data_IF_986963223986
#
_entry.id   IF_986963223986
#
_cell.length_a   1.000
_cell.length_b   1.000
_cell.length_c   1.000
_cell.angle_alpha   90.00
_cell.angle_beta   90.00
_cell.angle_gamma   90.00
#
_symmetry.space_group_name_H-M   'P 1'
#
loop_
_entity.id
_entity.type
_entity.pdbx_description
1 polymer ?
#
# COMPACT_ATOMS: atom_id res chain seq x y z
N UNK A 1 25.66 -8.36 -27.11
CA UNK A 1 24.81 -8.15 -25.87
C UNK A 1 23.33 -7.59 -26.48
N UNK A 2 22.16 -8.83 -27.27
CA UNK A 2 21.01 -8.02 -27.20
C UNK A 2 19.98 -7.48 -26.21
N UNK A 3 19.95 -5.74 -26.12
CA UNK A 3 18.82 -5.34 -25.12
C UNK A 3 17.69 -5.90 -25.92
N UNK A 4 17.55 -6.50 -24.47
CA UNK A 4 15.70 -7.76 -24.58
C UNK A 4 14.93 -6.11 -24.77
N UNK A 5 14.30 -5.77 -25.94
CA UNK A 5 12.36 -5.40 -25.86
C UNK A 5 12.24 -5.46 -24.77
N UNK A 6 11.84 -3.81 -24.39
CA UNK A 6 11.17 -4.19 -22.97
C UNK A 6 9.35 -4.49 -23.25
N UNK A 7 8.97 -5.84 -22.71
CA UNK A 7 7.74 -6.18 -22.72
C UNK A 7 6.82 -5.39 -22.36
N UNK A 8 5.99 -4.82 -23.45
CA UNK A 8 5.14 -3.92 -22.86
C UNK A 8 3.59 -4.78 -22.50
N UNK A 9 3.27 -4.74 -21.55
CA UNK A 9 1.99 -5.82 -20.93
C UNK A 9 0.98 -5.70 -21.90
N UNK A 10 0.77 -7.59 -22.03
CA UNK A 10 -0.23 -7.56 -23.26
C UNK A 10 -1.57 -7.09 -23.05
N UNK A 11 -1.30 -6.36 -24.13
CA UNK A 11 -3.15 -6.14 -23.98
C UNK A 11 -3.89 -7.18 -24.69
N UNK A 12 -4.30 -8.17 -24.26
CA UNK A 12 -5.20 -8.82 -24.62
C UNK A 12 -6.69 -8.45 -24.32
N UNK A 13 -7.40 -8.62 -25.09
CA UNK A 13 -8.57 -8.25 -25.31
C UNK A 13 -9.99 -8.80 -24.24
N UNK A 14 -9.32 -9.66 -23.49
CA UNK A 14 -9.92 -10.25 -22.23
C UNK A 14 -9.66 -10.15 -21.12
N UNK A 15 -8.40 -9.29 -20.72
CA UNK A 15 -7.36 -9.25 -19.74
C UNK A 15 -7.98 -8.12 -18.46
N UNK A 16 -8.14 -8.71 -17.69
CA UNK A 16 -8.32 -7.40 -16.23
C UNK A 16 -7.74 -5.92 -16.84
N UNK A 17 -9.44 -5.06 -16.37
CA UNK A 17 -9.51 -3.66 -16.90
C UNK A 17 -8.35 -2.82 -16.31
N UNK A 18 -7.30 -3.70 -15.46
CA UNK A 18 -6.31 -3.13 -14.39
C UNK A 18 -4.67 -3.85 -14.00
N UNK A 19 -3.66 -3.01 -14.84
CA UNK A 19 -2.68 -3.93 -14.80
C UNK A 19 -2.31 -3.85 -12.89
N UNK A 20 -2.11 -5.37 -13.17
CA UNK A 20 -1.85 -5.92 -11.31
C UNK A 20 -0.56 -6.51 -11.36
N UNK A 21 0.85 -5.95 -10.29
CA UNK A 21 1.50 -7.18 -10.13
C UNK A 21 1.07 -8.35 -9.06
N UNK A 22 1.33 -9.36 -9.71
CA UNK A 22 1.24 -10.48 -9.43
C UNK A 22 2.59 -11.36 -9.15
N UNK A 23 3.76 -11.20 -9.64
CA UNK A 23 4.94 -11.72 -9.67
C UNK A 23 6.27 -10.76 -9.28
N UNK A 24 7.68 -11.15 -9.01
CA UNK A 24 8.62 -10.48 -9.35
C UNK A 24 8.83 -10.10 -10.71
N UNK A 25 8.69 -10.64 -11.78
CA UNK A 25 8.50 -10.54 -13.12
C UNK A 25 7.61 -9.38 -13.38
N UNK A 26 6.85 -9.12 -12.66
CA UNK A 26 5.55 -7.67 -12.96
C UNK A 26 6.78 -6.37 -12.38
N UNK A 27 7.93 -6.65 -10.93
CA UNK A 27 8.22 -6.11 -10.36
C UNK A 27 9.54 -5.47 -11.11
N UNK A 28 9.71 -6.78 -11.95
CA UNK A 28 11.05 -6.16 -12.80
C UNK A 28 10.58 -5.50 -14.13
N UNK A 29 9.74 -5.59 -14.74
CA UNK A 29 8.90 -5.12 -16.13
C UNK A 29 9.03 -3.56 -15.73
N UNK A 30 7.83 -3.25 -14.28
CA UNK A 30 8.17 -2.03 -13.81
C UNK A 30 9.14 -1.45 -13.49
N UNK A 31 10.15 -1.82 -12.64
CA UNK A 31 11.55 -1.32 -12.08
C UNK A 31 11.99 -1.11 -13.84
N UNK A 32 12.41 -1.84 -14.83
CA UNK A 32 12.95 -1.60 -16.28
C UNK A 32 12.46 -0.26 -16.60
N UNK A 33 10.97 -0.02 -16.95
CA UNK A 33 10.22 1.19 -17.59
C UNK A 33 10.25 2.12 -16.43
N UNK A 34 10.68 2.24 -14.98
CA UNK A 34 11.05 3.53 -14.36
C UNK A 34 12.31 3.87 -14.83
N UNK A 35 13.47 3.09 -14.21
CA UNK A 35 14.65 3.60 -15.23
C UNK A 35 14.63 4.30 -16.35
N UNK A 36 14.26 3.45 -17.29
CA UNK A 36 14.13 4.36 -18.31
C UNK A 36 13.71 5.55 -18.43
N UNK A 37 13.12 5.74 -17.45
CA UNK A 37 12.27 7.65 -17.50
C UNK A 37 12.65 8.34 -16.52
N UNK A 38 13.34 7.81 -15.20
CA UNK A 38 13.47 7.84 -14.18
C UNK A 38 15.01 7.27 -13.87
N UNK A 39 16.26 7.85 -14.42
CA UNK A 39 17.61 6.95 -14.44
C UNK A 39 17.84 7.20 -12.88
N UNK A 40 17.69 8.04 -11.58
CA UNK A 40 17.69 7.94 -10.25
C UNK A 40 17.62 6.25 -9.55
N UNK A 41 16.31 5.66 -10.74
CA UNK A 41 15.98 4.23 -9.70
C UNK A 41 16.92 3.57 -9.77
N UNK A 42 18.32 3.94 -11.07
CA UNK A 42 19.19 2.96 -11.60
C UNK A 42 19.65 2.78 -10.35
N UNK A 43 20.21 3.77 -9.16
CA UNK A 43 20.65 3.43 -7.63
C UNK A 43 20.17 2.77 -6.88
N UNK A 44 19.12 2.57 -6.51
CA UNK A 44 18.03 1.63 -6.08
C UNK A 44 18.01 0.68 -6.28
N UNK A 45 18.08 -0.15 -7.29
CA UNK A 45 18.76 -1.45 -7.75
C UNK A 45 19.47 -1.67 -7.14
N UNK A 46 20.40 -0.88 -7.61
CA UNK A 46 22.54 -1.60 -7.43
C UNK A 46 22.43 -1.58 -6.32
N UNK A 47 21.76 -0.66 -5.15
CA UNK A 47 22.00 -1.37 -4.05
C UNK A 47 21.48 -1.70 -3.26
N UNK A 48 19.72 -1.64 -3.24
CA UNK A 48 18.88 -2.90 -2.69
C UNK A 48 18.34 -3.95 -3.30
N UNK A 49 18.76 -4.25 -4.41
CA UNK A 49 18.23 -5.23 -5.80
C UNK A 49 16.53 -4.47 -5.94
N UNK A 50 16.17 -5.95 -6.85
CA UNK A 50 14.52 -5.45 -6.55
C UNK A 50 13.51 -5.91 -5.48
N UNK A 51 12.82 -4.92 -5.38
CA UNK A 51 11.79 -5.13 -4.14
C UNK A 51 10.97 -6.58 -4.58
N UNK A 52 10.32 -7.29 -3.59
CA UNK A 52 9.65 -8.51 -3.62
C UNK A 52 8.12 -7.67 -4.24
N UNK A 53 7.41 -8.57 -5.19
CA UNK A 53 5.82 -8.57 -5.25
C UNK A 53 5.12 -9.23 -4.12
N UNK A 54 5.81 -9.51 -3.41
CA UNK A 54 4.83 -9.99 -2.34
C UNK A 54 3.60 -8.88 -1.36
N UNK A 55 2.23 -9.83 -1.40
CA UNK A 55 1.35 -8.93 -1.36
C UNK A 55 1.18 -8.97 -0.08
N UNK A 56 -0.20 -8.71 1.02
CA UNK A 56 -1.17 -9.21 1.74
C UNK A 56 -2.58 -10.03 1.22
N UNK A 57 -2.83 -10.73 1.74
CA UNK A 57 -4.46 -11.16 1.33
C UNK A 57 -5.72 -10.30 1.22
N UNK A 58 -6.17 -9.84 0.46
CA UNK A 58 -7.41 -9.17 0.38
C UNK A 58 -8.18 -9.68 1.52
N UNK A 59 -8.55 -8.93 2.70
CA UNK A 59 -8.89 -9.45 3.58
C UNK A 59 -9.26 -8.21 4.71
N UNK A 60 -10.31 -8.63 5.24
CA UNK A 60 -10.76 -7.54 6.60
C UNK A 60 -9.55 -7.71 7.85
N UNK A 61 -8.93 -8.59 7.97
CA UNK A 61 -7.75 -8.53 8.90
C UNK A 61 -6.88 -7.13 8.25
N UNK A 62 -6.28 -7.56 6.51
CA UNK A 62 -5.14 -6.78 6.36
C UNK A 62 -5.84 -4.88 6.22
N UNK A 63 -6.77 -5.06 6.24
CA UNK A 63 -7.44 -3.47 5.95
C UNK A 63 -7.31 -3.38 7.71
N UNK A 64 -8.12 -3.87 8.68
CA UNK A 64 -7.79 -3.77 10.09
C UNK A 64 -6.38 -2.93 10.24
N UNK A 65 -5.35 -3.83 9.83
CA UNK A 65 -4.29 -3.55 9.92
C UNK A 65 -2.99 -2.68 9.09
N UNK A 66 -3.53 -2.36 8.20
CA UNK A 66 -3.17 -0.88 7.53
C UNK A 66 -3.77 0.25 8.62
N UNK A 67 -4.73 0.11 9.04
CA UNK A 67 -5.56 0.96 10.11
C UNK A 67 -4.35 0.92 11.20
N UNK A 68 -4.47 0.10 11.72
CA UNK A 68 -3.36 0.29 12.91
C UNK A 68 -2.21 0.84 12.78
N UNK A 69 -1.64 0.58 11.86
CA UNK A 69 -0.32 1.53 11.21
C UNK A 69 -0.31 2.69 10.67
N UNK A 70 -1.47 3.03 10.76
CA UNK A 70 -1.85 4.77 10.59
C UNK A 70 -0.73 5.84 11.65
N UNK A 71 0.24 6.61 10.93
CA UNK A 71 0.57 7.77 11.47
C UNK A 71 1.80 7.20 13.32
N UNK A 72 2.14 5.78 12.97
CA UNK A 72 3.09 5.20 14.33
C UNK A 72 3.75 4.23 13.64
N UNK A 73 5.28 4.10 14.23
CA UNK A 73 6.12 3.52 13.51
C UNK A 73 5.69 1.90 13.10
N UNK A 74 6.25 0.88 12.24
CA UNK A 74 6.01 0.30 11.94
C UNK A 74 6.21 -0.97 13.61
N UNK A 75 7.11 -0.45 14.46
CA UNK A 75 7.48 -1.45 15.27
C UNK A 75 6.65 -1.69 16.50
N UNK A 76 6.01 0.35 16.64
CA UNK A 76 4.65 -0.16 17.87
C UNK A 76 3.20 -0.52 17.11
N UNK A 77 2.96 -0.39 15.99
CA UNK A 77 2.31 -1.44 14.84
C UNK A 77 1.76 -2.63 15.24
N UNK A 78 3.04 -3.18 14.76
CA UNK A 78 3.42 -5.14 15.11
C UNK A 78 3.51 -5.40 16.54
N UNK A 79 3.80 -4.20 17.33
CA UNK A 79 3.20 -4.72 19.09
C UNK A 79 1.68 -4.57 19.29
N UNK A 80 0.80 -3.28 19.04
CA UNK A 80 -0.65 -3.53 18.85
C UNK A 80 -0.78 -4.60 18.04
N UNK A 81 -0.85 -4.59 16.67
CA UNK A 81 -1.90 -6.00 16.20
C UNK A 81 -1.48 -7.02 16.44
N UNK A 82 -0.28 -7.83 17.48
CA UNK A 82 0.05 -8.62 17.71
C UNK A 82 -0.95 -9.00 19.03
N UNK A 83 -1.66 -7.57 20.01
CA UNK A 83 -2.55 -7.82 20.80
C UNK A 83 -4.05 -7.99 20.58
N UNK A 84 -4.05 -7.34 19.30
CA UNK A 84 -5.11 -7.31 18.64
C UNK A 84 -5.93 -9.00 18.13
N UNK A 85 -4.45 -9.41 17.23
CA UNK A 85 -4.69 -11.26 16.73
C UNK A 85 -4.97 -11.99 18.15
N UNK A 86 -4.68 -11.36 19.14
CA UNK A 86 -4.90 -12.49 20.58
C UNK A 86 -6.46 -12.48 20.74
N UNK A 87 -6.99 -11.37 20.55
CA UNK A 87 -8.05 -10.85 21.12
C UNK A 87 -9.26 -11.22 20.20
N UNK A 88 -9.23 -11.07 18.98
CA UNK A 88 -9.94 -10.32 18.27
C UNK A 88 -10.08 -11.84 16.94
N UNK A 89 -8.94 -13.09 17.24
CA UNK A 89 -8.82 -13.56 16.28
C UNK A 89 -10.15 -14.79 16.29
N UNK A 90 -11.12 -15.49 15.82
CA UNK A 90 -11.17 -15.03 13.76
C UNK A 90 -11.22 -13.30 13.64
N UNK A 91 -10.67 -12.92 12.58
CA UNK A 91 -11.33 -11.39 12.15
C UNK A 91 -12.14 -11.78 11.77
N UNK A 92 -13.92 -11.65 12.17
CA UNK A 92 -15.24 -11.68 11.58
C UNK A 92 -15.65 -10.31 12.44
N UNK A 93 -16.39 -10.00 10.87
CA UNK A 93 -16.74 -8.33 11.39
C UNK A 93 -17.89 -8.69 12.60
N UNK A 94 -18.95 -8.91 12.36
CA UNK A 94 -19.89 -9.33 13.77
C UNK A 94 -19.27 -9.98 15.00
N UNK A 95 -17.93 -10.69 15.35
CA UNK A 95 -17.57 -10.71 16.48
C UNK A 95 -16.54 -9.24 16.91
N UNK A 96 -16.41 -8.59 16.03
CA UNK A 96 -15.78 -7.20 16.20
C UNK A 96 -16.32 -5.90 16.92
N UNK A 97 -17.73 -6.03 16.36
CA UNK A 97 -18.94 -5.27 16.41
C UNK A 97 -19.14 -5.79 18.13
N UNK A 98 -18.95 -7.31 18.54
CA UNK A 98 -19.60 -7.02 20.46
C UNK A 98 -18.35 -6.70 20.84
N UNK A 99 -17.38 -5.99 20.61
CA UNK A 99 -16.23 -4.75 21.35
C UNK A 99 -16.42 -3.39 21.74
N UNK A 100 -16.92 -2.92 22.88
CA UNK A 100 -16.97 -1.45 22.95
C UNK A 100 -15.62 -0.68 22.28
N UNK A 101 -15.69 1.04 22.19
CA UNK A 101 -14.59 1.26 21.81
C UNK A 101 -13.34 1.52 22.57
N UNK A 102 -14.43 1.15 24.20
CA UNK A 102 -12.91 1.62 25.16
C UNK A 102 -12.19 0.15 25.12
N UNK A 103 -12.78 -1.20 25.01
CA UNK A 103 -12.38 -2.26 24.55
C UNK A 103 -11.05 -2.86 23.68
N UNK A 104 -11.12 -2.08 22.58
CA UNK A 104 -10.65 -1.75 21.38
C UNK A 104 -9.20 -0.94 21.79
N UNK A 105 -9.67 0.35 22.54
CA UNK A 105 -8.87 1.08 23.18
C UNK A 105 -7.54 0.63 23.73
N UNK A 106 -8.46 -0.43 24.47
CA UNK A 106 -7.39 -1.14 26.00
C UNK A 106 -6.45 -2.13 25.38
N UNK A 107 -6.70 -2.50 23.68
CA UNK A 107 -5.64 -3.48 22.87
C UNK A 107 -4.38 -2.32 22.29
N UNK A 108 -4.40 -1.04 22.09
CA UNK A 108 -3.70 -0.13 22.17
C UNK A 108 -4.34 0.72 21.01
N UNK A 109 -5.37 1.17 20.52
CA UNK A 109 -5.64 1.82 19.54
C UNK A 109 -6.16 3.61 19.74
N UNK A 110 -5.85 4.18 19.03
CA UNK A 110 -6.60 5.45 19.94
C UNK A 110 -7.95 5.08 19.44
N UNK A 111 -9.37 6.28 20.12
CA UNK A 111 -9.99 6.16 19.71
C UNK A 111 -10.78 6.61 18.21
N UNK A 112 -10.14 7.51 17.64
CA UNK A 112 -10.42 7.31 16.38
C UNK A 112 -10.30 5.70 15.17
N UNK A 113 -8.63 5.23 15.95
CA UNK A 113 -8.81 4.15 14.91
C UNK A 113 -9.71 2.69 15.67
N UNK A 114 -10.16 2.62 16.53
CA UNK A 114 -11.17 1.97 17.12
C UNK A 114 -12.66 2.23 16.62
N UNK A 115 -12.80 3.41 16.65
CA UNK A 115 -13.70 3.32 15.86
C UNK A 115 -14.23 3.36 14.32
N UNK A 116 -12.83 3.55 13.63
CA UNK A 116 -12.81 3.04 12.51
C UNK A 116 -13.23 1.39 12.23
N UNK A 117 -12.48 0.63 12.90
CA UNK A 117 -12.09 -1.06 13.14
C UNK A 117 -13.83 -0.96 13.18
N UNK A 118 -14.99 -0.62 14.02
CA UNK A 118 -16.11 -0.29 13.94
C UNK A 118 -17.04 -0.44 12.80
N UNK A 119 -16.51 0.88 12.25
CA UNK A 119 -17.27 1.54 10.97
C UNK A 119 -16.85 0.35 10.06
N UNK A 120 -16.01 -0.43 10.06
CA UNK A 120 -15.20 -1.31 8.91
C UNK A 120 -16.25 -2.29 9.19
N UNK A 121 -15.78 -2.62 10.01
CA UNK A 121 -17.02 -4.04 10.69
C UNK A 121 -18.22 -4.07 10.11
N UNK A 122 -19.23 -2.93 10.67
CA UNK A 122 -20.62 -2.43 10.04
C UNK A 122 -20.80 -2.33 8.87
N UNK A 123 -19.71 -2.32 8.02
CA UNK A 123 -19.70 -1.98 6.80
C UNK A 123 -19.57 -3.30 5.50
N UNK A 124 -19.10 -3.99 6.13
CA UNK A 124 -19.03 -5.51 6.08
C UNK A 124 -20.18 -6.74 5.99
N UNK A 125 -20.25 -6.07 7.69
CA UNK A 125 -21.76 -7.09 7.87
C UNK A 125 -22.60 -6.46 7.77
N UNK A 126 -23.19 -4.94 6.86
CA UNK A 126 -24.10 -4.94 6.23
C UNK A 126 -24.31 -5.33 4.79
N UNK A 127 -22.86 -5.55 3.80
CA UNK A 127 -22.83 -6.20 2.94
C UNK A 127 -22.59 -4.93 2.02
N UNK A 128 -22.94 -3.64 2.62
CA UNK A 128 -21.92 -2.45 2.05
C UNK A 128 -20.45 -2.71 1.52
N UNK A 129 -19.65 -3.44 1.98
CA UNK A 129 -18.28 -3.53 1.88
C UNK A 129 -18.18 -4.99 1.73
N UNK A 130 -17.30 -5.63 0.61
CA UNK A 130 -17.56 -6.95 0.11
C UNK A 130 -16.08 -6.87 -0.90
N UNK A 131 -14.97 -7.52 -0.37
CA UNK A 131 -13.83 -7.62 -0.56
C UNK A 131 -13.62 -8.56 -1.59
N UNK A 132 -14.37 -9.45 -2.18
CA UNK A 132 -14.50 -10.18 -3.26
C UNK A 132 -14.63 -9.22 -4.43
N UNK A 133 -15.52 -8.16 -3.97
CA UNK A 133 -16.03 -7.96 -4.96
C UNK A 133 -14.95 -6.35 -5.94
N UNK A 134 -14.23 -6.66 -4.76
CA UNK A 134 -12.71 -5.42 -4.96
C UNK A 134 -11.95 -5.92 -5.74
N UNK A 135 -11.56 -6.29 -6.22
CA UNK A 135 -11.01 -7.48 -7.48
C UNK A 135 -11.63 -7.20 -8.61
N UNK A 136 -12.95 -6.91 -8.89
CA UNK A 136 -12.93 -6.52 -9.99
C UNK A 136 -13.63 -5.72 -10.43
N UNK A 137 -13.67 -4.46 -9.64
CA UNK A 137 -14.31 -3.08 -9.81
C UNK A 137 -12.79 -2.03 -10.03
N UNK A 138 -12.95 -0.74 -10.98
CA UNK A 138 -11.99 -0.04 -11.01
C UNK A 138 -11.31 0.40 -10.29
N UNK A 139 -10.13 0.83 -10.04
CA UNK A 139 -9.27 1.54 -8.75
C UNK A 139 -9.92 3.02 -7.88
N UNK A 140 -10.66 3.32 -9.15
CA UNK A 140 -11.52 4.76 -8.67
C UNK A 140 -13.13 4.52 -7.98
N UNK A 141 -13.81 3.53 -8.18
CA UNK A 141 -14.43 2.68 -7.33
C UNK A 141 -14.13 1.97 -5.92
N UNK A 142 -12.72 1.45 -6.19
CA UNK A 142 -12.30 0.92 -5.10
C UNK A 142 -12.03 2.46 -4.06
N UNK A 143 -11.26 3.15 -4.21
CA UNK A 143 -11.05 4.38 -3.56
C UNK A 143 -12.55 4.98 -2.96
N UNK A 144 -13.49 5.23 -4.15
CA UNK A 144 -14.64 5.74 -4.02
C UNK A 144 -15.04 4.90 -2.39
N UNK A 145 -14.88 3.52 -2.41
CA UNK A 145 -15.73 2.94 -1.16
C UNK A 145 -14.98 2.92 -0.31
N UNK A 146 -14.14 2.66 -0.53
CA UNK A 146 -13.02 2.99 0.88
C UNK A 146 -12.86 4.03 1.65
N UNK A 147 -12.94 5.05 0.94
CA UNK A 147 -12.74 6.85 1.08
C UNK A 147 -14.03 7.05 2.11
N UNK A 148 -15.26 6.51 1.79
CA UNK A 148 -16.71 6.24 2.30
C UNK A 148 -16.58 5.99 3.62
N UNK A 149 -15.65 5.10 3.99
CA UNK A 149 -15.60 4.45 5.31
C UNK A 149 -14.60 5.61 6.42
N UNK A 150 -15.40 5.77 7.72
CA UNK A 150 -14.85 6.63 8.70
C UNK A 150 -13.14 6.34 8.81
N UNK A 151 -12.60 7.38 8.93
CA UNK A 151 -10.60 7.26 9.51
C UNK A 151 -10.50 6.35 8.33
N UNK A 152 -10.76 6.54 6.97
CA UNK A 152 -9.91 5.54 5.85
C UNK A 152 -9.64 7.02 5.15
N UNK A 153 -8.41 7.24 4.90
CA UNK A 153 -8.08 8.56 4.16
C UNK A 153 -7.14 7.78 2.86
N UNK A 154 -6.82 8.55 1.82
CA UNK A 154 -5.97 8.36 0.53
C UNK A 154 -4.58 7.53 0.81
N UNK A 155 -4.14 7.61 1.80
CA UNK A 155 -2.88 7.05 1.91
C UNK A 155 -3.56 5.33 2.58
N UNK A 156 -4.22 5.84 3.48
CA UNK A 156 -4.68 4.03 3.76
C UNK A 156 -5.47 3.07 2.64
N UNK A 157 -6.03 4.11 1.02
CA UNK A 157 -6.57 3.27 0.38
C UNK A 157 -5.40 2.61 -0.58
N UNK A 158 -5.05 3.83 -0.74
CA UNK A 158 -3.62 3.50 -2.08
C UNK A 158 -2.83 2.23 -1.44
N UNK A 159 -2.47 2.35 -0.39
CA UNK A 159 -1.46 0.87 0.45
C UNK A 159 -2.45 -0.03 0.17
N UNK A 160 -3.84 0.07 0.89
CA UNK A 160 -4.66 -1.24 -0.07
C UNK A 160 -4.86 -1.90 -0.82
N UNK A 161 -4.54 -0.85 -1.88
CA UNK A 161 -5.06 -0.97 -3.63
C UNK A 161 -3.36 -1.41 -3.63
N UNK A 162 -2.34 -1.00 -3.32
CA UNK A 162 -1.04 -1.49 -3.48
C UNK A 162 -0.20 -2.54 -3.02
N UNK A 163 -1.03 -3.42 -1.67
CA UNK A 163 -0.61 -4.34 -0.89
C UNK A 163 -1.53 -5.25 -0.70
N UNK A 164 -3.11 -5.20 -0.72
CA UNK A 164 -4.18 -6.12 -0.81
C UNK A 164 -4.78 -6.62 -2.09
N UNK A 165 -4.71 -5.61 -3.29
CA UNK A 165 -4.95 -5.92 -4.64
C UNK A 165 -4.24 -6.02 -5.46
N UNK A 166 -2.72 -5.30 -5.05
CA UNK A 166 -2.07 -5.60 -6.58
C UNK A 166 -1.76 -4.64 -7.91
N UNK A 167 -2.75 -3.46 -7.17
CA UNK A 167 -2.91 -2.41 -8.18
C UNK A 167 -1.33 -1.70 -8.45
N UNK A 168 -1.18 -1.94 -9.83
CA UNK A 168 0.36 -1.49 -10.18
C UNK A 168 0.59 -0.09 -10.45
N UNK A 169 -0.78 0.61 -10.52
CA UNK A 169 -0.72 2.30 -10.58
C UNK A 169 -1.29 2.60 -8.76
N UNK A 170 -1.40 2.13 -8.32
CA UNK A 170 -1.67 3.11 -7.07
C UNK A 170 -0.54 3.48 -6.51
N UNK A 171 -0.78 5.02 -5.63
CA UNK A 171 0.09 5.95 -5.42
C UNK A 171 0.05 6.81 -3.75
N UNK A 172 0.86 6.35 -3.09
CA UNK A 172 0.13 6.93 -1.28
C UNK A 172 1.34 7.74 -1.62
N UNK A 173 0.94 9.23 -2.27
CA UNK A 173 1.33 10.59 -1.93
C UNK A 173 1.78 11.01 -0.87
N UNK A 174 0.57 10.42 0.17
CA UNK A 174 0.81 11.27 1.20
C UNK A 174 1.48 10.43 2.60
N UNK A 175 2.38 9.38 1.72
CA UNK A 175 3.02 8.44 2.15
C UNK A 175 4.72 9.24 3.05
N UNK A 176 4.83 9.50 3.93
CA UNK A 176 6.18 10.45 4.67
C UNK A 176 7.42 9.66 4.57
N UNK A 177 8.15 8.58 4.41
CA UNK A 177 8.68 7.42 3.84
C UNK A 177 8.68 7.83 2.68
N UNK A 178 8.55 7.92 1.70
CA UNK A 178 8.05 7.55 0.01
C UNK A 178 8.45 9.03 0.03
N UNK A 179 7.60 10.12 0.05
CA UNK A 179 8.34 11.77 0.28
C UNK A 179 9.71 12.01 0.44
N UNK A 180 10.05 11.37 1.97
CA UNK A 180 11.64 11.95 2.04
C UNK A 180 12.33 10.70 1.52
N UNK A 181 12.03 9.79 0.80
CA UNK A 181 12.89 9.28 -0.49
C UNK A 181 13.12 9.75 -1.24
N UNK A 182 11.73 10.04 -2.01
CA UNK A 182 12.25 11.37 -3.18
C UNK A 182 12.94 12.76 -3.23
N UNK A 183 12.91 13.17 -1.80
CA UNK A 183 13.35 13.96 -1.61
C UNK A 183 14.86 14.29 -1.89
N UNK A 184 15.72 13.02 -0.65
CA UNK A 184 16.98 12.32 -1.12
C UNK A 184 17.35 11.72 -2.64
N UNK A 185 16.42 10.82 -3.23
CA UNK A 185 16.60 10.14 -4.49
C UNK A 185 17.35 10.75 -5.44
N UNK A 186 16.09 12.20 -5.40
CA UNK A 186 16.15 13.19 -6.81
C UNK A 186 16.28 14.73 -6.47
N UNK A 187 17.29 14.48 -5.31
CA UNK A 187 18.00 15.67 -5.11
C UNK A 187 17.24 16.96 -4.73
N UNK A 188 15.69 16.75 -4.28
CA UNK A 188 15.21 17.89 -4.22
C UNK A 188 15.08 18.80 -2.95
N UNK A 189 15.07 20.21 -3.06
CA UNK A 189 15.40 21.38 -2.21
C UNK A 189 14.68 21.04 -0.57
N UNK A 190 13.70 20.67 -1.31
CA UNK A 190 12.57 20.22 0.51
C UNK A 190 12.17 18.84 0.14
N UNK A 191 11.22 18.39 0.76
CA UNK A 191 10.55 16.97 1.18
C UNK A 191 9.13 17.30 0.71
N UNK A 192 9.11 16.96 -1.09
CA UNK A 192 7.68 17.39 -1.65
C UNK A 192 6.43 17.35 -0.94
N UNK A 193 5.22 17.84 -1.48
CA UNK A 193 3.95 17.90 -1.05
C UNK A 193 3.41 16.43 -1.14
N UNK A 194 2.55 15.99 -0.68
CA UNK A 194 1.53 14.95 -1.27
C UNK A 194 0.91 15.54 -3.09
N UNK A 195 0.75 16.50 -3.41
CA UNK A 195 0.29 17.43 -4.86
C UNK A 195 1.52 17.20 -5.47
N UNK A 196 3.15 17.79 -5.49
CA UNK A 196 3.92 17.98 -5.70
C UNK A 196 4.58 16.66 -6.14
N UNK A 197 4.46 15.32 -4.95
CA UNK A 197 4.69 14.12 -5.34
C UNK A 197 3.96 13.65 -6.09
N UNK A 198 2.43 13.46 -6.54
CA UNK A 198 1.48 13.03 -7.64
C UNK A 198 2.20 13.38 -8.72
N UNK A 199 2.11 15.06 -8.63
CA UNK A 199 3.05 15.37 -9.81
C UNK A 199 4.19 14.61 -10.84
N UNK A 200 4.84 14.49 -9.77
CA UNK A 200 6.20 13.75 -10.75
C UNK A 200 6.17 12.24 -10.72
N UNK A 201 4.95 11.80 -9.85
CA UNK A 201 4.52 9.94 -10.60
C UNK A 201 3.50 10.35 -11.33
N UNK A 202 3.42 11.24 -12.16
CA UNK A 202 2.84 10.96 -13.30
C UNK A 202 3.34 10.41 -14.18
N UNK A 203 4.49 10.51 -14.33
CA UNK A 203 5.64 10.06 -15.24
C UNK A 203 6.33 8.47 -14.85
N UNK A 204 5.75 8.14 -14.12
CA UNK A 204 6.30 6.55 -13.70
C UNK A 204 4.47 5.65 -13.62
N UNK A 205 3.43 6.38 -14.35
CA UNK A 205 2.45 5.46 -14.78
C UNK A 205 2.47 4.51 -15.81
N UNK A 206 2.23 3.24 -16.39
CA UNK A 206 1.21 2.79 -15.18
C UNK A 206 2.11 1.62 -14.16
N UNK A 207 3.17 2.06 -13.51
CA UNK A 207 3.81 1.38 -12.47
C UNK A 207 4.16 1.92 -10.73
N UNK A 208 3.36 2.87 -10.63
CA UNK A 208 3.27 4.10 -9.39
C UNK A 208 3.97 2.80 -8.40
N UNK A 209 2.69 2.00 -8.39
CA UNK A 209 3.40 0.85 -6.76
C UNK A 209 4.81 0.62 -7.05
N UNK A 210 5.00 0.13 -8.21
CA UNK A 210 6.95 -0.12 -8.31
C UNK A 210 8.07 0.95 -7.42
N UNK A 211 7.28 2.13 -8.52
CA UNK A 211 8.11 3.35 -7.32
C UNK A 211 8.03 3.08 -5.79
N UNK A 212 6.68 3.34 -5.75
CA UNK A 212 7.01 3.13 -4.21
C UNK A 212 6.96 1.98 -3.74
N UNK A 213 7.68 0.78 -3.66
CA UNK A 213 8.03 -0.15 -3.67
C UNK A 213 9.77 0.24 -3.19
N UNK A 214 10.77 0.75 -4.51
CA UNK A 214 11.42 1.48 -4.91
C UNK A 214 12.22 2.51 -3.81
N UNK A 215 11.10 3.39 -3.09
CA UNK A 215 11.27 4.45 -2.58
C UNK A 215 11.42 4.06 -1.22
N UNK A 216 10.72 3.07 -0.90
CA UNK A 216 10.66 2.19 0.64
C UNK A 216 11.74 1.66 0.87
N UNK A 217 12.68 0.69 -0.53
CA UNK A 217 13.93 0.27 -0.18
C UNK A 217 14.65 1.03 -0.13
N UNK A 218 15.16 2.58 -0.54
CA UNK A 218 15.68 3.04 -0.59
C UNK A 218 15.66 4.18 1.34
N UNK A 219 14.17 4.63 1.19
CA UNK A 219 14.11 5.08 2.33
C UNK A 219 14.60 3.91 4.05
N UNK A 220 14.26 2.96 3.45
CA UNK A 220 15.09 1.78 4.40
C UNK A 220 16.61 2.05 4.85
N UNK A 221 17.14 1.91 3.42
CA UNK A 221 18.60 2.21 3.72
C UNK A 221 19.31 3.82 4.01
N UNK A 222 18.46 4.67 4.05
CA UNK A 222 18.75 5.97 4.39
C UNK A 222 18.59 5.81 6.26
N UNK A 223 17.70 5.01 6.87
CA UNK A 223 17.76 4.63 7.97
C UNK A 223 18.62 3.58 8.90
N UNK A 224 19.25 2.98 7.78
CA UNK A 224 20.24 2.17 8.15
C UNK A 224 19.11 0.52 8.80
N UNK A 225 18.04 0.95 8.03
CA UNK A 225 17.52 -0.48 8.69
C UNK A 225 17.17 -1.53 7.79
N UNK A 226 17.54 -2.92 8.25
CA UNK A 226 18.09 -3.52 7.27
C UNK A 226 16.52 -3.93 6.79
N UNK A 227 16.92 -5.03 5.66
CA UNK A 227 15.69 -5.28 4.60
C UNK A 227 14.73 -6.02 5.64
N UNK A 228 14.12 -6.13 6.11
CA UNK A 228 12.80 -6.98 6.43
C UNK A 228 12.34 -8.32 5.59
N UNK A 229 13.05 -9.02 5.24
CA UNK A 229 12.62 -10.50 5.05
C UNK A 229 10.96 -10.93 5.63
N UNK A 230 9.94 -10.27 6.01
CA UNK A 230 8.79 -10.50 6.20
C UNK A 230 7.91 -10.80 4.85
#
# INVERSE_FOLDING_TARGET
MAIGKARALPLTSDAKKFPLIETDADIAAGAEFLVAREPSFAKVLEVHGLPSARRVENSFASLLKIVTEQLISLKAADAIWRRIETRLHPFEPGEILKFSVEDLQSMGLTRAKARSFQAIASAIHSGELNFDSLHQVPDHDVLAKLLALPGIGPWTADIYLLTALGRADACPSGDLALQMAAQDLFAMDGRPSPKAFLERAENWKPWRSVAARLLWSHYRGLKGLSQRIN
#
